data_IF_077454967187
#
_entry.id   IF_077454967187
#
_cell.length_a   1.000
_cell.length_b   1.000
_cell.length_c   1.000
_cell.angle_alpha   90.00
_cell.angle_beta   90.00
_cell.angle_gamma   90.00
#
_symmetry.space_group_name_H-M   'P 1'
#
loop_
_entity.id
_entity.type
_entity.pdbx_description
1 polymer ?
#
# COMPACT_ATOMS: atom_id res chain seq x y z
N UNK A 1 6.66 36.50 -0.02
CA UNK A 1 6.56 34.98 0.04
C UNK A 1 8.01 34.41 -1.06
N UNK A 2 9.22 33.63 -0.80
CA UNK A 2 10.09 33.37 -1.38
C UNK A 2 9.44 32.16 -2.17
N UNK A 3 9.97 31.51 -3.17
CA UNK A 3 9.74 30.11 -4.08
C UNK A 3 10.16 29.39 -2.92
N UNK A 4 10.76 29.65 -1.65
CA UNK A 4 11.10 28.37 -0.81
C UNK A 4 10.44 27.96 0.27
N UNK A 5 9.34 29.13 0.66
CA UNK A 5 8.67 29.20 1.47
C UNK A 5 7.67 28.26 0.90
N UNK A 6 7.20 28.31 -0.27
CA UNK A 6 5.76 27.65 -0.71
C UNK A 6 6.26 26.15 -0.78
N UNK A 7 7.86 26.11 -1.16
CA UNK A 7 8.09 24.27 -0.94
C UNK A 7 7.81 23.49 0.57
N UNK A 8 8.68 24.63 1.40
CA UNK A 8 8.47 24.28 2.45
C UNK A 8 7.09 23.77 3.50
N UNK A 9 6.35 24.68 3.30
CA UNK A 9 4.70 24.45 3.20
C UNK A 9 3.89 23.66 2.81
N UNK A 10 4.36 23.16 1.18
CA UNK A 10 3.52 22.39 0.79
C UNK A 10 4.65 20.70 1.22
N UNK A 11 5.49 20.58 1.99
CA UNK A 11 5.95 19.38 2.99
C UNK A 11 4.99 19.19 4.17
N UNK A 12 4.66 20.34 4.34
CA UNK A 12 4.06 19.83 5.78
C UNK A 12 3.14 19.20 5.86
N UNK A 13 2.64 18.14 6.40
CA UNK A 13 0.96 17.40 6.80
C UNK A 13 -0.07 18.35 8.08
N UNK A 14 -1.35 19.02 7.75
CA UNK A 14 -2.05 19.35 8.26
C UNK A 14 -2.88 18.67 8.66
N UNK A 15 -3.33 18.40 10.44
CA UNK A 15 -3.81 17.81 11.66
C UNK A 15 -4.68 17.09 10.81
N UNK A 16 -5.49 17.55 9.40
CA UNK A 16 -6.59 16.44 9.01
C UNK A 16 -5.90 15.56 8.18
N UNK A 17 -4.97 15.59 7.51
CA UNK A 17 -4.01 14.84 6.60
C UNK A 17 -3.21 13.92 7.31
N UNK A 18 -2.70 14.13 8.70
CA UNK A 18 -1.93 13.59 9.26
C UNK A 18 -3.04 12.04 9.79
N UNK A 19 -4.54 13.15 10.10
CA UNK A 19 -5.68 11.93 10.73
C UNK A 19 -5.74 10.60 9.34
N UNK A 20 -6.08 11.22 8.12
CA UNK A 20 -5.79 10.23 7.14
C UNK A 20 -5.06 9.52 7.47
N UNK A 21 -3.45 10.04 6.90
CA UNK A 21 -2.04 8.86 7.13
C UNK A 21 -2.75 7.73 8.06
N UNK A 22 -3.31 7.88 9.12
CA UNK A 22 -3.32 6.95 10.42
C UNK A 22 -4.38 6.10 9.70
N UNK A 23 -5.52 7.01 9.31
CA UNK A 23 -7.00 5.98 8.86
C UNK A 23 -6.48 4.75 7.58
N UNK A 24 -5.66 5.54 6.62
CA UNK A 24 -5.13 4.17 5.80
C UNK A 24 -3.91 3.72 6.37
N UNK A 25 -3.29 3.74 7.40
CA UNK A 25 -2.62 3.22 8.33
C UNK A 25 -3.67 1.44 8.99
N UNK A 26 -4.46 2.08 9.59
CA UNK A 26 -5.79 0.88 9.86
C UNK A 26 -6.48 0.56 8.68
N UNK A 27 -6.42 1.34 7.80
CA UNK A 27 -6.90 0.25 6.77
C UNK A 27 -6.21 -1.11 6.27
N UNK A 28 -4.97 -0.45 6.05
CA UNK A 28 -4.00 -1.80 6.07
C UNK A 28 -4.04 -2.96 6.87
N UNK A 29 -4.01 -2.13 8.25
CA UNK A 29 -3.93 -3.48 9.28
C UNK A 29 -5.19 -4.40 9.04
N UNK A 30 -6.29 -3.98 9.26
CA UNK A 30 -7.67 -4.36 9.19
C UNK A 30 -7.71 -5.60 7.77
N UNK A 31 -6.94 -5.05 6.46
CA UNK A 31 -6.61 -5.45 5.55
C UNK A 31 -6.28 -7.12 5.86
N UNK A 32 -4.65 -6.84 6.52
CA UNK A 32 -3.64 -7.61 6.77
C UNK A 32 -4.44 -8.45 7.39
N UNK A 33 -5.68 -8.25 8.83
CA UNK A 33 -5.99 -9.16 9.51
C UNK A 33 -7.09 -10.15 8.84
N UNK A 34 -7.62 -9.56 7.76
CA UNK A 34 -8.91 -9.95 7.15
C UNK A 34 -7.76 -11.10 6.28
N UNK A 35 -6.74 -11.09 5.80
CA UNK A 35 -5.79 -11.87 5.33
C UNK A 35 -5.83 -13.29 6.09
N UNK A 36 -5.05 -12.91 7.41
CA UNK A 36 -4.90 -13.53 8.03
C UNK A 36 -6.04 -14.12 8.51
N UNK A 37 -7.41 -14.25 9.30
CA UNK A 37 -8.15 -14.78 9.10
C UNK A 37 -8.30 -15.76 8.38
N UNK A 38 -8.49 -15.40 7.08
CA UNK A 38 -8.75 -16.74 5.90
C UNK A 38 -7.94 -17.62 5.83
N UNK A 39 -6.45 -17.37 6.11
CA UNK A 39 -5.35 -18.19 6.43
C UNK A 39 -5.71 -19.66 7.70
N UNK A 40 -6.04 -19.10 8.86
CA UNK A 40 -6.18 -19.79 9.74
C UNK A 40 -7.65 -20.20 9.89
N UNK A 41 -8.59 -19.40 9.18
CA UNK A 41 -10.21 -20.58 9.05
C UNK A 41 -10.04 -21.22 8.11
N UNK A 42 -10.64 -22.40 8.05
CA UNK A 42 -10.56 -23.64 6.55
C UNK A 42 -11.99 -21.75 5.71
N UNK A 43 -11.45 -21.53 5.12
CA UNK A 43 -12.92 -20.49 4.69
C UNK A 43 -12.63 -20.88 2.88
N UNK A 44 -11.59 -21.52 2.41
CA UNK A 44 -11.56 -21.82 1.42
C UNK A 44 -10.91 -20.67 -0.05
N UNK A 45 -10.76 -19.44 0.66
CA UNK A 45 -10.40 -18.77 0.23
C UNK A 45 -8.65 -18.86 -0.79
N UNK A 46 -8.09 -18.93 0.01
CA UNK A 46 -6.53 -19.64 -0.01
C UNK A 46 -6.58 -20.62 -0.65
N UNK A 47 -6.21 -21.41 -1.92
CA UNK A 47 -6.11 -22.36 -2.58
C UNK A 47 -4.78 -23.34 -2.03
N UNK A 48 -4.80 -24.49 -2.47
CA UNK A 48 -3.31 -25.56 -2.41
C UNK A 48 -2.28 -24.68 -3.30
N UNK A 49 -2.33 -23.83 -3.46
CA UNK A 49 -1.44 -22.99 -4.71
C UNK A 49 -0.55 -21.81 -3.13
N UNK A 50 -1.63 -21.67 -2.30
CA UNK A 50 -0.92 -20.75 -1.39
C UNK A 50 0.12 -21.31 -0.61
N UNK A 51 1.47 -21.32 -0.94
CA UNK A 51 2.60 -21.35 0.19
C UNK A 51 3.51 -20.49 0.41
N UNK A 52 4.49 -20.65 1.42
CA UNK A 52 5.41 -20.13 2.06
C UNK A 52 6.02 -18.80 1.22
N UNK A 53 5.96 -18.72 -0.03
CA UNK A 53 6.80 -18.19 -1.25
C UNK A 53 5.26 -16.50 -1.27
N UNK A 54 4.09 -17.27 -1.62
CA UNK A 54 2.95 -16.61 -1.87
C UNK A 54 2.53 -15.94 -0.16
N UNK A 55 2.39 -16.74 0.82
CA UNK A 55 2.76 -15.93 1.93
C UNK A 55 3.48 -14.66 2.10
N UNK A 56 4.76 -15.06 1.83
CA UNK A 56 5.48 -13.58 1.85
C UNK A 56 5.42 -12.64 0.87
N UNK A 57 5.02 -13.13 -0.28
CA UNK A 57 4.56 -11.53 -1.17
C UNK A 57 3.09 -11.08 -1.30
N UNK A 58 2.24 -11.93 -0.81
CA UNK A 58 1.03 -11.16 0.26
C UNK A 58 1.16 -10.32 1.30
N UNK A 59 2.27 -10.72 2.63
CA UNK A 59 2.04 -10.05 3.83
C UNK A 59 3.66 -9.17 4.05
N UNK A 60 4.53 -9.62 3.17
CA UNK A 60 5.46 -8.22 3.53
C UNK A 60 5.24 -7.15 3.08
N UNK A 61 4.77 -6.71 1.99
CA UNK A 61 4.46 -5.40 0.94
C UNK A 61 3.53 -5.09 2.20
N UNK A 62 2.40 -5.39 2.31
CA UNK A 62 1.17 -4.65 3.07
C UNK A 62 2.42 -4.64 4.41
N UNK A 63 3.05 -4.99 5.33
CA UNK A 63 3.41 -4.68 6.39
C UNK A 63 4.60 -3.62 6.07
N UNK A 64 5.45 -3.54 5.23
CA UNK A 64 5.86 -2.80 4.79
C UNK A 64 5.43 -1.41 4.57
N UNK A 65 4.28 -1.50 3.67
CA UNK A 65 3.59 -0.36 3.01
C UNK A 65 2.91 0.64 4.44
N UNK A 66 2.80 -0.04 5.97
CA UNK A 66 2.48 0.95 6.80
C UNK A 66 3.67 1.86 7.31
N UNK A 67 4.62 1.67 6.96
CA UNK A 67 5.92 2.77 6.90
C UNK A 67 6.04 4.27 6.16
N UNK A 68 5.46 4.51 5.42
CA UNK A 68 5.35 5.86 4.51
C UNK A 68 3.94 6.49 5.45
N UNK A 69 2.97 5.98 5.35
CA UNK A 69 1.61 6.22 6.49
C UNK A 69 2.03 6.59 7.72
N UNK A 70 2.30 5.53 8.27
CA UNK A 70 3.47 6.36 9.70
C UNK A 70 4.24 7.08 10.15
N UNK A 71 5.17 7.24 9.28
CA UNK A 71 6.14 8.67 9.22
C UNK A 71 5.43 9.77 8.83
N UNK A 72 4.51 9.62 7.91
CA UNK A 72 3.94 10.86 7.51
C UNK A 72 3.11 11.20 8.81
N UNK A 73 2.40 10.45 9.38
CA UNK A 73 1.48 10.62 10.61
C UNK A 73 2.37 11.35 11.86
N UNK A 74 3.74 10.87 11.71
CA UNK A 74 4.69 10.63 12.80
C UNK A 74 4.96 12.51 12.79
N UNK A 75 5.98 12.38 11.40
CA UNK A 75 6.30 13.72 11.57
C UNK A 75 5.53 14.79 10.85
N UNK A 76 4.74 14.63 10.40
CA UNK A 76 4.03 15.96 9.90
C UNK A 76 4.59 16.04 8.17
N UNK A 77 5.71 15.39 7.87
CA UNK A 77 6.17 15.67 6.80
C UNK A 77 6.22 14.47 5.62
N UNK A 78 6.13 14.78 4.55
CA UNK A 78 6.10 14.37 3.37
C UNK A 78 7.40 13.78 2.73
N UNK A 79 8.38 14.35 2.59
CA UNK A 79 9.84 14.01 2.30
C UNK A 79 9.83 12.84 2.71
N UNK A 80 10.09 12.86 3.98
CA UNK A 80 10.80 11.37 4.66
C UNK A 80 10.07 10.57 4.41
N UNK A 81 9.11 10.23 3.79
CA UNK A 81 8.28 9.18 3.69
C UNK A 81 8.23 8.60 2.29
N UNK A 82 8.45 9.62 1.38
CA UNK A 82 8.67 9.78 0.08
C UNK A 82 9.81 8.13 -0.44
N UNK A 83 10.79 8.17 0.20
CA UNK A 83 11.64 6.51 -0.43
C UNK A 83 10.57 5.68 -0.01
N UNK A 84 10.02 5.17 1.39
CA UNK A 84 9.66 4.08 1.90
C UNK A 84 8.12 3.96 0.93
N UNK A 85 7.54 5.20 0.41
CA UNK A 85 6.29 5.37 -0.88
C UNK A 85 6.91 4.72 -1.85
N UNK A 86 8.25 4.86 -2.49
CA UNK A 86 8.69 4.57 -4.12
C UNK A 86 9.17 2.97 -3.37
N UNK A 87 10.02 2.24 -2.02
CA UNK A 87 9.54 1.41 -2.45
C UNK A 87 8.83 0.19 -1.90
N UNK A 88 7.70 0.73 -1.17
CA UNK A 88 6.53 0.31 -1.11
C UNK A 88 5.72 0.05 -2.15
N UNK A 89 5.65 0.43 -2.81
CA UNK A 89 5.05 0.74 -4.56
C UNK A 89 5.35 -0.56 -5.17
N UNK A 90 7.01 0.02 -5.64
CA UNK A 90 7.72 -1.45 -6.45
C UNK A 90 7.76 -2.53 -6.13
N UNK A 91 7.72 -2.66 -4.04
CA UNK A 91 7.38 -4.06 -3.40
C UNK A 91 5.88 -4.91 -4.13
N UNK A 92 4.80 -3.77 -3.98
CA UNK A 92 3.78 -4.01 -4.10
C UNK A 92 3.39 -4.93 -5.44
N UNK A 93 4.25 -3.95 -6.45
CA UNK A 93 4.24 -4.53 -7.79
C UNK A 93 4.37 -5.53 -8.04
N UNK A 94 5.82 -5.89 -7.46
CA UNK A 94 6.59 -7.24 -7.51
C UNK A 94 5.42 -8.29 -7.55
N UNK A 95 5.18 -7.83 -6.01
CA UNK A 95 4.22 -9.44 -5.08
C UNK A 95 3.14 -9.18 -6.33
N UNK A 96 2.00 -8.24 -6.47
CA UNK A 96 0.88 -8.57 -7.41
C UNK A 96 1.57 -9.23 -8.94
N UNK A 97 2.57 -8.59 -9.10
CA UNK A 97 3.11 -10.04 -10.13
C UNK A 97 3.17 -11.06 -10.36
N UNK A 98 3.89 -11.52 -9.55
CA UNK A 98 3.71 -12.98 -8.67
C UNK A 98 2.45 -13.47 -8.44
N UNK A 99 1.95 -13.16 -7.82
CA UNK A 99 0.41 -13.32 -7.02
C UNK A 99 -0.39 -14.02 -8.66
N UNK A 100 -0.55 -12.38 -9.30
CA UNK A 100 -1.13 -12.82 -10.79
C UNK A 100 -1.02 -14.32 -11.26
N UNK A 101 0.54 -14.72 -11.00
CA UNK A 101 1.11 -15.59 -11.78
C UNK A 101 0.81 -17.03 -11.70
N UNK A 102 0.58 -17.35 -10.14
CA UNK A 102 0.10 -18.02 -9.33
C UNK A 102 -1.25 -18.21 -9.55
N UNK A 103 -1.67 -17.35 -9.12
CA UNK A 103 -3.09 -16.68 -8.77
C UNK A 103 -3.92 -17.78 -7.85
N UNK A 104 -3.28 -17.53 -6.29
CA UNK A 104 -3.54 -18.81 -5.01
C UNK A 104 -4.54 -18.68 -4.30
N UNK A 105 -5.19 -17.97 -5.27
CA UNK A 105 -6.98 -17.43 -4.45
C UNK A 105 -8.24 -17.73 -5.27
N UNK A 106 -9.24 -18.06 -4.28
CA UNK A 106 -10.82 -18.46 -4.95
C UNK A 106 -11.53 -17.27 -3.96
N UNK A 107 -11.77 -16.18 -5.11
CA UNK A 107 -12.79 -15.28 -4.74
C UNK A 107 -14.41 -15.53 -4.47
N UNK A 108 -14.46 -16.68 -4.46
CA UNK A 108 -16.18 -17.34 -4.31
C UNK A 108 -16.17 -17.70 -2.76
N UNK A 109 -14.66 -17.90 -1.96
CA UNK A 109 -14.96 -17.77 -0.45
C UNK A 109 -14.36 -16.68 0.35
N UNK A 110 -14.39 -15.13 -0.33
CA UNK A 110 -13.85 -13.70 0.26
C UNK A 110 -14.77 -13.45 1.15
N UNK A 111 -15.84 -13.51 0.98
CA UNK A 111 -17.72 -13.24 1.94
C UNK A 111 -17.71 -14.03 2.96
N UNK A 112 -16.64 -15.14 2.92
CA UNK A 112 -16.92 -16.22 4.12
C UNK A 112 -16.02 -15.83 5.46
N UNK A 113 -15.35 -15.02 5.68
CA UNK A 113 -14.66 -13.64 6.25
C UNK A 113 -16.30 -12.97 7.03
N UNK A 114 -16.97 -12.86 6.63
CA UNK A 114 -17.93 -11.62 7.05
C UNK A 114 -19.49 -12.65 7.48
N UNK A 115 -19.75 -11.92 8.86
CA UNK A 115 -20.75 -12.41 9.21
C UNK A 115 -22.23 -12.29 8.25
N UNK A 116 -23.05 -13.42 7.94
CA UNK A 116 -24.08 -13.76 6.39
C UNK A 116 -24.63 -12.32 6.03
N UNK A 117 -24.73 -11.24 7.12
CA UNK A 117 -25.98 -10.47 6.53
C UNK A 117 -24.72 -9.01 6.23
N UNK A 118 -23.33 -9.36 6.08
CA UNK A 118 -22.62 -8.54 5.54
C UNK A 118 -21.76 -8.91 4.22
N UNK A 119 -22.08 -10.29 4.22
CA UNK A 119 -21.84 -11.04 2.77
C UNK A 119 -21.83 -10.27 1.71
N UNK A 120 -23.23 -9.61 1.23
CA UNK A 120 -23.16 -8.97 0.36
C UNK A 120 -22.55 -8.29 -0.06
N UNK A 121 -22.18 -7.72 0.60
CA UNK A 121 -20.09 -6.53 0.34
C UNK A 121 -19.36 -6.75 -0.78
N UNK A 122 -18.61 -8.04 -0.29
CA UNK A 122 -17.65 -8.85 -0.89
C UNK A 122 -18.29 -9.88 -2.00
N UNK A 123 -19.51 -10.09 -2.18
CA UNK A 123 -19.78 -11.36 -2.61
C UNK A 123 -19.73 -11.18 -4.48
N UNK A 124 -19.97 -9.64 -4.61
CA UNK A 124 -19.79 -9.19 -5.98
C UNK A 124 -18.24 -9.52 -6.52
N UNK A 125 -16.95 -9.35 -5.60
CA UNK A 125 -15.92 -9.59 -6.02
C UNK A 125 -15.52 -11.56 -6.56
N UNK A 126 -15.46 -11.07 -7.88
CA UNK A 126 -14.54 -12.64 -8.56
C UNK A 126 -13.45 -12.67 -8.69
N UNK A 127 -12.96 -13.89 -9.17
CA UNK A 127 -11.72 -14.24 -9.58
C UNK A 127 -11.26 -13.17 -10.30
N UNK A 128 -11.61 -12.72 -11.64
CA UNK A 128 -11.88 -11.81 -12.62
C UNK A 128 -11.26 -10.15 -11.88
N UNK A 129 -12.34 -9.81 -10.94
CA UNK A 129 -12.13 -8.52 -10.33
C UNK A 129 -11.10 -8.95 -9.44
N UNK A 130 -10.56 -9.68 -8.77
CA UNK A 130 -9.32 -10.32 -8.33
C UNK A 130 -7.92 -9.93 -9.01
N UNK A 131 -7.86 -10.64 -10.29
CA UNK A 131 -7.44 -9.86 -11.58
C UNK A 131 -7.05 -9.06 -11.86
N UNK A 132 -7.88 -8.19 -12.11
CA UNK A 132 -7.58 -6.86 -12.72
C UNK A 132 -7.56 -5.66 -11.31
N UNK A 133 -7.70 -6.25 -10.24
CA UNK A 133 -6.75 -5.50 -9.15
C UNK A 133 -5.03 -5.74 -8.79
N UNK A 134 -4.77 -6.78 -9.08
CA UNK A 134 -3.65 -7.19 -9.17
C UNK A 134 -2.87 -7.10 -10.27
N UNK A 135 -3.35 -6.36 -11.40
CA UNK A 135 -3.04 -5.86 -13.18
C UNK A 135 -2.52 -4.28 -12.74
N UNK A 136 -4.09 -3.96 -11.89
CA UNK A 136 -4.16 -2.21 -11.59
C UNK A 136 -2.86 -2.12 -10.75
N UNK A 137 -2.86 -2.84 -9.58
CA UNK A 137 -1.19 -2.43 -8.82
C UNK A 137 0.13 -2.59 -9.76
N UNK A 138 -0.23 -3.37 -10.47
CA UNK A 138 1.49 -3.45 -11.34
C UNK A 138 1.59 -1.96 -11.89
N UNK A 139 0.16 -1.99 -13.21
CA UNK A 139 0.15 -0.94 -13.73
C UNK A 139 0.36 0.76 -13.12
N UNK A 140 -0.11 0.82 -11.61
CA UNK A 140 -0.03 2.09 -11.15
C UNK A 140 1.28 2.16 -10.27
N UNK A 141 1.74 0.84 -9.63
CA UNK A 141 2.51 0.82 -8.46
C UNK A 141 3.54 1.40 -9.35
N UNK A 142 4.37 1.00 -10.40
CA UNK A 142 5.71 1.51 -10.90
C UNK A 142 5.54 2.76 -11.40
N UNK A 143 4.81 4.09 -12.08
CA UNK A 143 4.62 4.90 -11.99
C UNK A 143 4.60 5.88 -11.04
N UNK A 144 4.23 5.07 -10.09
CA UNK A 144 3.85 6.05 -8.50
C UNK A 144 5.32 5.94 -7.71
N UNK A 145 6.23 4.55 -7.81
CA UNK A 145 7.57 4.56 -7.09
C UNK A 145 8.66 5.62 -7.72
N UNK A 146 8.51 5.60 -9.48
CA UNK A 146 9.19 6.77 -9.89
C UNK A 146 9.18 8.01 -10.03
N UNK A 147 7.74 8.87 -9.19
CA UNK A 147 7.18 9.75 -9.34
C UNK A 147 7.74 9.99 -7.91
N UNK A 148 7.76 9.54 -7.09
CA UNK A 148 8.53 9.32 -5.53
C UNK A 148 9.58 9.17 -5.71
N UNK A 149 10.30 8.92 -6.27
CA UNK A 149 11.86 8.83 -6.63
C UNK A 149 12.16 10.36 -6.68
N UNK A 150 11.20 10.27 -8.43
CA UNK A 150 11.55 12.18 -8.77
C UNK A 150 11.47 13.25 -7.61
N UNK A 151 10.12 13.09 -7.20
CA UNK A 151 9.81 14.06 -5.62
C UNK A 151 10.66 13.96 -4.91
N UNK A 152 11.57 13.06 -4.49
CA UNK A 152 11.98 12.84 -3.32
C UNK A 152 13.84 13.53 -3.60
N UNK A 153 14.22 13.39 -4.60
CA UNK A 153 15.49 14.03 -5.39
C UNK A 153 15.58 15.72 -5.48
N UNK A 154 14.45 16.03 -5.77
CA UNK A 154 14.13 17.59 -6.33
C UNK A 154 13.73 18.22 -4.96
N UNK A 155 13.21 17.54 -4.04
CA UNK A 155 13.20 18.27 -2.78
C UNK A 155 14.80 18.63 -2.53
N UNK A 156 15.41 17.69 -2.11
CA UNK A 156 17.00 17.49 -1.50
C UNK A 156 17.62 18.59 -2.26
N UNK A 157 17.69 18.77 -3.80
CA UNK A 157 18.59 19.40 -4.63
C UNK A 157 18.26 21.36 -3.97
N UNK A 158 16.82 21.78 -3.46
CA UNK A 158 17.00 22.64 -3.41
C UNK A 158 17.34 23.30 -1.99
N UNK A 159 17.05 21.97 -0.74
CA UNK A 159 17.72 22.32 0.35
C UNK A 159 19.78 22.26 0.31
N UNK A 160 20.27 21.22 -0.50
CA UNK A 160 21.85 21.52 -0.27
C UNK A 160 22.40 23.12 -0.99
N UNK A 161 21.47 23.58 -2.26
CA UNK A 161 22.06 24.61 -2.85
C UNK A 161 21.85 25.85 -1.63
N UNK A 162 21.65 25.52 -0.94
CA UNK A 162 21.11 26.76 0.34
C UNK A 162 22.46 26.94 1.35
N UNK A 163 23.04 25.90 1.29
CA UNK A 163 24.17 25.35 2.09
C UNK A 163 25.42 25.91 1.85
N UNK A 164 25.22 26.12 0.98
CA UNK A 164 26.64 26.75 -0.02
C UNK A 164 26.82 28.51 -0.58
N UNK A 165 25.75 29.04 -0.33
CA UNK A 165 25.60 30.15 0.18
C UNK A 165 25.80 30.91 1.32
#
# INVERSE_FOLDING_TARGET
MTMNDRTLDQDRLSLALRGIEVFFALCLLLLFGFFIYHQTQPTGFFTEKFGTLEMFWLYAPLLFGLSAPLIRAWTGHRNPARPFEAATSLFLAVAALWLLSVFPFNFAHLADALPEGLRFLLAWITDGVGQFFLLLQIIIGVPTALVAIWRYFSFRGHTVTRRAV
#
